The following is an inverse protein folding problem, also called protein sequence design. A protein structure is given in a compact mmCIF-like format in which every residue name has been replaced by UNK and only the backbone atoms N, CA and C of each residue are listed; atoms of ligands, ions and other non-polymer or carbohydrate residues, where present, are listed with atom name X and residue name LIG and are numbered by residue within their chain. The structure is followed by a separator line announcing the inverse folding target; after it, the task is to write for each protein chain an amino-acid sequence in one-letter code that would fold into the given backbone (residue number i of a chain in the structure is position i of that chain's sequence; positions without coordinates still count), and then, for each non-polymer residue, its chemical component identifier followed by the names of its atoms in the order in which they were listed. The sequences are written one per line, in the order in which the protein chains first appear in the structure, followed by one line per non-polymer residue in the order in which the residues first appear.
data_IF_044492923560
#
_entry.id   IF_044492923560
#
_cell.length_a   1.000
_cell.length_b   1.000
_cell.length_c   1.000
_cell.angle_alpha   90.00
_cell.angle_beta   90.00
_cell.angle_gamma   90.00
#
_symmetry.space_group_name_H-M   'P 1'
#
loop_
_entity.id
_entity.type
_entity.pdbx_description
1 polymer ?
#
# COMPACT_ATOMS: atom_id res chain seq x y z
N UNK A 1 4.35 21.78 25.02
CA UNK A 1 3.50 21.67 23.90
C UNK A 1 2.32 20.59 24.63
N UNK A 2 1.79 21.02 24.14
CA UNK A 2 -0.03 20.76 24.75
C UNK A 2 -0.57 19.12 24.54
N UNK A 3 -1.08 18.77 25.80
CA UNK A 3 -1.39 17.28 26.17
C UNK A 3 -2.38 16.74 24.78
N UNK A 4 -3.33 17.40 24.35
CA UNK A 4 -4.67 17.39 23.63
C UNK A 4 -3.83 16.81 22.22
N UNK A 5 -2.76 17.78 22.02
CA UNK A 5 -2.28 17.92 20.22
C UNK A 5 -1.80 16.52 20.44
N UNK A 6 -0.97 16.23 21.63
CA UNK A 6 -0.19 14.62 21.84
C UNK A 6 -1.21 13.90 21.87
N UNK A 7 -2.41 13.57 22.49
CA UNK A 7 -3.53 12.91 22.33
C UNK A 7 -3.99 12.75 20.77
N UNK A 8 -4.40 13.33 20.10
CA UNK A 8 -4.77 13.16 18.82
C UNK A 8 -4.12 12.63 17.73
N UNK A 9 -2.51 13.30 17.96
CA UNK A 9 -1.32 12.38 17.27
C UNK A 9 -1.45 11.06 17.62
N UNK A 10 -1.69 10.33 18.80
CA UNK A 10 -1.61 9.22 19.40
C UNK A 10 -2.60 8.25 18.22
N UNK A 11 -4.37 8.79 18.41
CA UNK A 11 -5.39 8.17 18.07
C UNK A 11 -5.17 8.16 16.42
N UNK A 12 -3.94 9.17 15.92
CA UNK A 12 -3.84 9.07 14.50
C UNK A 12 -3.27 7.79 14.22
N UNK A 13 -1.87 7.92 14.87
CA UNK A 13 -1.10 6.49 14.59
C UNK A 13 -1.59 5.35 14.94
N UNK A 14 -2.65 5.57 15.43
CA UNK A 14 -3.38 4.46 16.38
C UNK A 14 -4.32 3.52 15.19
N UNK A 15 -4.82 4.70 14.43
CA UNK A 15 -5.68 4.45 13.33
C UNK A 15 -5.33 4.13 12.08
N UNK A 16 -4.13 4.69 11.81
CA UNK A 16 -3.16 4.30 10.61
C UNK A 16 -2.68 3.07 10.84
N UNK A 17 -2.27 2.61 12.16
CA UNK A 17 -1.92 1.08 12.33
C UNK A 17 -2.45 0.06 11.66
N UNK A 18 -4.10 0.19 12.91
CA UNK A 18 -4.95 -0.93 12.59
C UNK A 18 -5.65 -0.63 10.96
N UNK A 19 -5.66 0.89 10.39
CA UNK A 19 -6.32 0.26 8.70
C UNK A 19 -4.76 -0.51 7.87
N UNK A 20 -3.53 -0.44 8.59
CA UNK A 20 -2.56 -0.56 7.76
C UNK A 20 -2.85 -2.68 7.89
N UNK A 21 -3.25 -2.92 8.90
CA UNK A 21 -3.33 -4.34 9.39
C UNK A 21 -4.33 -4.68 8.41
N UNK A 22 -5.80 -4.21 8.53
CA UNK A 22 -6.88 -4.29 7.63
C UNK A 22 -6.45 -4.75 5.88
N UNK A 23 -5.45 -3.83 5.80
CA UNK A 23 -5.31 -3.49 4.22
C UNK A 23 -4.30 -4.84 4.16
N UNK A 24 -3.23 -5.49 4.89
CA UNK A 24 -2.40 -6.23 4.73
C UNK A 24 -2.98 -7.85 4.54
N UNK A 25 -4.18 -7.57 5.31
CA UNK A 25 -5.11 -8.86 6.21
C UNK A 25 -5.75 -8.84 4.48
N UNK A 26 -6.56 -7.72 3.87
CA UNK A 26 -7.64 -8.04 2.30
C UNK A 26 -6.65 -8.62 1.76
N UNK A 27 -5.38 -7.95 0.70
CA UNK A 27 -4.33 -7.94 0.35
C UNK A 27 -3.43 -9.28 0.23
N UNK A 28 -3.23 -10.16 1.56
CA UNK A 28 -2.84 -11.11 1.74
C UNK A 28 -1.77 -12.02 0.60
N UNK A 29 -2.76 -12.39 -0.44
CA UNK A 29 -2.46 -13.23 -1.48
C UNK A 29 -1.35 -12.11 -2.40
N UNK A 30 -1.41 -10.91 -2.70
CA UNK A 30 -0.56 -9.86 -3.20
C UNK A 30 0.55 -9.71 -2.50
N UNK A 31 0.85 -9.90 -1.20
CA UNK A 31 2.02 -9.96 -0.20
C UNK A 31 2.55 -10.52 -0.82
N UNK A 32 2.37 -11.77 -0.53
CA UNK A 32 3.13 -13.45 -0.99
C UNK A 32 3.71 -13.18 -2.65
N UNK A 33 3.44 -12.80 -3.72
CA UNK A 33 3.51 -12.35 -4.84
C UNK A 33 4.36 -11.55 -4.94
N UNK A 34 3.95 -10.47 -4.26
CA UNK A 34 4.74 -8.90 -4.73
C UNK A 34 5.26 -8.49 -3.49
N UNK A 35 5.76 -8.70 -2.09
CA UNK A 35 6.11 -8.15 -1.30
C UNK A 35 6.50 -6.79 -1.22
N UNK A 36 7.75 -6.48 -1.91
CA UNK A 36 8.37 -5.22 -1.96
C UNK A 36 8.02 -3.93 -2.53
N UNK A 37 6.86 -4.59 -2.91
CA UNK A 37 6.12 -3.40 -4.18
C UNK A 37 4.62 -3.18 -3.46
N UNK A 38 4.47 -4.23 -2.24
CA UNK A 38 3.06 -3.96 -1.74
C UNK A 38 3.68 -3.19 -0.65
N UNK A 39 4.73 -2.99 -0.28
CA UNK A 39 5.35 -2.49 0.66
C UNK A 39 5.37 -1.08 1.04
N UNK A 40 6.37 -0.82 -0.86
CA UNK A 40 6.26 0.86 -0.79
C UNK A 40 5.15 1.18 -1.90
N UNK A 41 3.89 0.94 -1.81
CA UNK A 41 2.72 1.20 -1.64
C UNK A 41 2.01 1.82 -0.98
N UNK A 42 1.81 1.09 0.02
CA UNK A 42 1.22 1.30 1.68
C UNK A 42 2.29 2.35 2.28
N UNK A 43 3.57 2.20 2.37
CA UNK A 43 4.59 3.74 2.68
C UNK A 43 4.02 4.85 1.80
N UNK A 44 3.99 4.60 0.75
CA UNK A 44 3.59 5.99 -0.22
C UNK A 44 2.24 6.69 0.23
N UNK A 45 0.78 5.60 0.45
CA UNK A 45 -0.10 5.96 1.03
C UNK A 45 0.68 6.60 1.62
N UNK A 46 1.15 5.82 3.04
CA UNK A 46 0.90 6.65 4.31
C UNK A 46 1.25 7.76 4.89
N UNK A 47 2.59 8.21 3.72
CA UNK A 47 3.62 9.65 3.13
C UNK A 47 2.42 10.25 3.12
N UNK A 48 1.64 10.01 1.62
CA UNK A 48 0.29 11.59 1.24
C UNK A 48 -0.23 11.20 2.39
N UNK A 49 -0.78 10.15 2.98
CA UNK A 49 -1.77 10.78 4.41
C UNK A 49 -1.65 11.32 4.93
N UNK A 50 0.24 11.19 5.79
CA UNK A 50 0.60 12.12 6.62
C UNK A 50 0.44 13.60 6.40
N UNK A 51 0.95 13.98 4.49
CA UNK A 51 1.06 15.52 4.69
C UNK A 51 -0.35 16.18 4.15
N UNK A 52 -1.52 15.41 4.77
CA UNK A 52 -3.06 16.04 4.58
C UNK A 52 -2.83 16.45 6.39
N UNK A 53 -2.22 16.14 7.28
CA UNK A 53 -2.69 16.45 8.63
C UNK A 53 -3.88 15.66 9.35
N UNK A 54 -4.04 14.81 8.40
CA UNK A 54 -5.68 14.23 8.68
C UNK A 54 -5.79 12.29 8.31
N UNK A 55 -4.60 11.98 8.68
CA UNK A 55 -3.49 10.76 8.10
C UNK A 55 -4.97 9.31 8.28
N UNK A 56 -5.38 9.38 9.65
CA UNK A 56 -5.97 7.97 9.93
C UNK A 56 -7.42 8.36 9.05
N UNK A 57 -7.74 9.24 8.53
CA UNK A 57 -9.08 9.22 7.75
C UNK A 57 -8.71 8.99 5.99
N UNK A 58 -7.77 9.63 5.76
CA UNK A 58 -7.01 9.22 4.51
C UNK A 58 -6.48 7.92 4.16
N UNK A 59 -5.45 7.71 4.82
CA UNK A 59 -5.05 6.53 4.60
C UNK A 59 -5.67 5.22 4.21
N UNK A 60 -6.26 4.80 4.75
CA UNK A 60 -7.58 3.89 4.42
C UNK A 60 -8.01 3.58 3.08
N UNK A 61 -8.26 4.90 2.58
CA UNK A 61 -8.53 4.32 0.54
C UNK A 61 -7.25 4.71 0.33
N UNK A 62 -6.25 5.40 0.56
CA UNK A 62 -5.31 5.82 -0.42
C UNK A 62 -4.29 4.57 -0.27
N UNK A 63 -4.57 3.50 0.84
CA UNK A 63 -3.46 2.25 0.53
C UNK A 63 -4.62 1.27 0.18
N UNK A 64 -5.92 1.42 0.12
CA UNK A 64 -6.90 0.60 -0.53
C UNK A 64 -6.31 0.56 -2.24
N UNK A 65 -6.80 1.74 -2.42
CA UNK A 65 -6.70 2.10 -4.00
C UNK A 65 -5.05 1.69 -4.78
N UNK A 66 -3.65 1.99 -3.93
CA UNK A 66 -2.19 1.75 -4.25
C UNK A 66 -2.52 0.58 -3.83
N UNK A 67 -2.89 -0.77 -3.24
CA UNK A 67 -3.03 -1.59 -3.11
C UNK A 67 -3.57 -2.52 -3.96
N UNK A 68 -4.63 -2.23 -4.77
CA UNK A 68 -5.08 -2.01 -5.90
C UNK A 68 -4.60 -2.64 -7.09
N UNK A 69 -4.02 -0.99 -6.98
CA UNK A 69 -3.34 -0.48 -8.22
C UNK A 69 -2.07 -1.68 -8.80
N UNK A 70 -1.49 -1.85 -7.61
CA UNK A 70 -0.39 -3.20 -7.72
C UNK A 70 -0.90 -4.44 -7.84
N UNK A 71 -1.98 -5.04 -7.64
CA UNK A 71 -2.72 -5.69 -7.64
C UNK A 71 -3.39 -6.37 -9.28
N UNK A 72 -3.47 -5.23 -10.05
CA UNK A 72 -4.24 -4.94 -11.40
C UNK A 72 -2.56 -4.96 -12.28
N UNK A 73 -1.51 -3.89 -11.70
CA UNK A 73 -0.34 -4.28 -12.38
C UNK A 73 0.40 -5.08 -12.12
N UNK A 74 0.08 -6.35 -11.29
CA UNK A 74 1.00 -7.78 -11.30
C UNK A 74 -0.06 -8.62 -12.02
N UNK A 75 -1.29 -8.75 -12.07
CA UNK A 75 -1.94 -9.46 -13.23
C UNK A 75 -1.53 -9.14 -14.58
N UNK A 76 -1.46 -7.59 -15.03
CA UNK A 76 -0.82 -7.48 -15.82
C UNK A 76 0.28 -7.85 -16.67
N UNK A 77 1.45 -8.06 -15.17
CA UNK A 77 2.73 -8.32 -15.98
C UNK A 77 2.81 -10.06 -15.95
N UNK A 78 1.69 -10.21 -15.71
CA UNK A 78 1.95 -12.06 -15.62
C UNK A 78 0.87 -12.24 -16.92
N UNK A 79 0.14 -11.80 -17.19
CA UNK A 79 -0.77 -11.57 -18.91
C UNK A 79 0.62 -11.56 -20.05
N UNK A 80 0.78 -10.39 -19.46
CA UNK A 80 2.69 -9.81 -20.46
C UNK A 80 3.59 -11.18 -20.76
N UNK A 81 3.93 -11.68 -19.26
CA UNK A 81 5.05 -12.97 -19.39
C UNK A 81 4.31 -14.11 -20.02
N UNK A 82 3.04 -14.45 -19.73
CA UNK A 82 2.37 -15.44 -20.41
C UNK A 82 2.15 -15.65 -21.94
N UNK A 83 2.19 -14.18 -22.44
CA UNK A 83 2.14 -14.16 -24.02
C UNK A 83 2.93 -13.90 -24.52
N UNK A 84 3.90 -13.54 -24.48
CA UNK A 84 5.64 -13.24 -24.73
C UNK A 84 5.98 -14.30 -25.01
N UNK A 85 6.61 -15.23 -25.98
CA UNK A 85 7.21 -15.97 -26.57
C UNK A 85 8.47 -15.53 -25.78
N UNK A 86 9.25 -16.73 -25.44
CA UNK A 86 11.31 -16.00 -25.09
C UNK A 86 11.99 -15.24 -25.94
N UNK A 87 11.78 -14.44 -26.31
CA UNK A 87 12.94 -13.51 -27.10
C UNK A 87 13.72 -13.73 -25.99
N UNK A 88 14.94 -14.84 -26.18
CA UNK A 88 16.20 -14.72 -25.63
C UNK A 88 16.79 -13.30 -26.56
N UNK A 89 17.00 -12.22 -26.08
CA UNK A 89 18.25 -11.32 -26.49
C UNK A 89 19.61 -11.83 -25.95
N UNK A 90 20.18 -12.96 -26.58
CA UNK A 90 21.12 -13.65 -26.37
C UNK A 90 22.44 -12.70 -27.61
N UNK A 91 23.07 -11.97 -26.42
CA UNK A 91 24.16 -10.99 -26.61
C UNK A 91 25.39 -12.04 -26.95
#
# INVERSE_FOLDING_TARGET
MNTAIRQALWNARDGVADARAMIEQEFSPLIQQQPHLFQLALNEAEAMAWQTGFAHLLFPVLAWEKARAVAEWHARQESIRRTEPILSFSA
#
